data_IF_170367573869
#
_entry.id   IF_170367573869
#
_cell.length_a   1.000
_cell.length_b   1.000
_cell.length_c   1.000
_cell.angle_alpha   90.00
_cell.angle_beta   90.00
_cell.angle_gamma   90.00
#
_symmetry.space_group_name_H-M   'P 1'
#
loop_
_entity.id
_entity.type
_entity.pdbx_description
1 polymer ?
#
# COMPACT_ATOMS: atom_id res chain seq x y z
N UNK A 1 6.79 -12.45 7.63
CA UNK A 1 6.29 -10.93 7.66
C UNK A 1 7.35 -10.58 6.44
N UNK A 2 8.18 -11.23 5.35
CA UNK A 2 8.73 -10.76 4.41
C UNK A 2 8.44 -9.92 3.50
N UNK A 3 7.05 -9.94 2.81
CA UNK A 3 5.94 -9.60 1.87
C UNK A 3 5.32 -8.28 2.57
N UNK A 4 6.10 -7.26 4.13
CA UNK A 4 5.13 -5.85 4.41
C UNK A 4 6.78 -5.07 4.40
N UNK A 5 7.66 -5.95 4.39
CA UNK A 5 8.78 -4.78 4.24
C UNK A 5 9.71 -4.68 2.81
N UNK A 6 8.71 -5.32 1.90
CA UNK A 6 9.05 -5.06 0.37
C UNK A 6 8.53 -3.68 0.20
N UNK A 7 6.98 -3.56 1.03
CA UNK A 7 6.43 -2.41 0.53
C UNK A 7 6.45 -1.11 1.44
N UNK A 8 7.32 -1.01 2.47
CA UNK A 8 7.31 0.07 3.13
C UNK A 8 8.32 1.06 2.34
N UNK A 9 9.21 0.74 1.74
CA UNK A 9 10.29 2.10 0.66
C UNK A 9 8.96 2.45 -0.27
N UNK A 10 8.55 1.39 -1.22
CA UNK A 10 7.47 2.45 -1.86
C UNK A 10 6.29 3.63 -1.43
N UNK A 11 5.81 2.77 0.41
CA UNK A 11 4.76 4.04 0.54
C UNK A 11 5.49 5.19 0.98
N UNK A 12 6.70 5.17 1.97
CA UNK A 12 7.41 6.79 2.01
C UNK A 12 7.99 7.30 1.20
N UNK A 13 8.28 6.64 0.06
CA UNK A 13 8.49 7.55 -1.72
C UNK A 13 7.04 8.22 -1.81
N UNK A 14 5.96 7.02 -1.84
CA UNK A 14 4.42 7.83 -2.30
C UNK A 14 4.49 9.15 -1.17
N UNK A 15 4.41 8.86 0.34
CA UNK A 15 4.04 9.57 1.14
C UNK A 15 4.89 10.48 1.17
N UNK A 16 6.26 10.51 0.98
CA UNK A 16 7.05 12.43 0.84
C UNK A 16 6.79 12.44 -0.21
N UNK A 17 6.41 12.23 -1.32
CA UNK A 17 5.98 12.82 -2.76
C UNK A 17 4.36 13.16 -2.56
N UNK A 18 3.87 13.17 -1.85
CA UNK A 18 2.33 13.69 -1.85
C UNK A 18 2.42 14.40 -0.55
N UNK A 19 2.68 14.37 0.51
CA UNK A 19 2.23 14.95 1.83
C UNK A 19 3.84 15.92 2.02
N UNK A 20 4.54 16.45 1.71
CA UNK A 20 5.85 16.98 1.56
C UNK A 20 6.84 16.09 3.09
N UNK A 21 7.55 16.62 3.43
CA UNK A 21 8.79 16.31 4.52
C UNK A 21 7.77 16.23 6.13
N UNK A 22 8.76 14.75 6.04
CA UNK A 22 7.85 13.74 7.10
C UNK A 22 9.13 13.29 7.85
N UNK A 23 9.02 13.66 9.30
CA UNK A 23 9.38 12.68 10.53
C UNK A 23 9.09 11.42 10.24
N UNK A 24 10.44 10.43 11.12
CA UNK A 24 9.62 8.62 11.02
C UNK A 24 8.45 8.43 11.86
N UNK A 25 8.20 9.39 12.64
CA UNK A 25 6.82 8.86 13.73
C UNK A 25 5.09 9.61 12.79
N UNK A 26 5.66 10.80 12.14
CA UNK A 26 4.71 10.88 10.91
C UNK A 26 4.68 10.33 10.22
N UNK A 27 5.62 9.25 9.92
CA UNK A 27 5.46 8.38 8.23
C UNK A 27 4.98 6.61 8.97
N UNK A 28 5.36 6.78 9.96
CA UNK A 28 4.54 5.51 10.91
C UNK A 28 2.74 5.84 10.95
N UNK A 29 2.23 6.68 11.02
CA UNK A 29 1.73 7.08 11.48
C UNK A 29 0.44 7.45 10.04
N UNK A 30 0.95 7.78 9.15
CA UNK A 30 0.46 8.31 7.91
C UNK A 30 0.24 6.92 7.43
N UNK A 31 1.47 5.89 7.38
CA UNK A 31 1.51 4.49 6.61
C UNK A 31 0.09 3.43 7.42
N UNK A 32 -0.56 3.95 8.78
CA UNK A 32 -1.33 3.43 9.38
C UNK A 32 -2.77 4.12 8.97
N UNK A 33 -2.55 4.93 8.77
CA UNK A 33 -4.06 6.13 8.07
C UNK A 33 -4.22 5.65 6.67
N UNK A 34 -3.39 5.59 5.95
CA UNK A 34 -3.55 4.65 4.40
C UNK A 34 -3.61 3.11 4.59
N UNK A 35 -3.55 2.38 5.27
CA UNK A 35 -4.03 1.37 5.37
C UNK A 35 -5.23 0.90 6.07
N UNK A 36 -6.47 1.82 6.53
CA UNK A 36 -7.08 2.09 7.15
C UNK A 36 -7.29 1.27 8.41
N UNK A 37 -6.02 1.52 9.29
CA UNK A 37 -5.79 1.23 10.41
C UNK A 37 -5.36 -0.50 10.27
N UNK A 38 -5.26 -0.85 9.27
CA UNK A 38 -4.35 -2.47 9.35
C UNK A 38 -3.01 -2.93 9.57
N UNK A 39 -2.37 -1.80 8.93
CA UNK A 39 -0.89 -1.79 9.69
C UNK A 39 -0.24 -0.37 9.80
N UNK A 40 0.79 -0.18 11.22
CA UNK A 40 1.41 0.36 11.31
C UNK A 40 2.93 -0.01 11.39
N UNK A 41 3.99 0.41 10.77
CA UNK A 41 5.09 -0.04 10.90
C UNK A 41 5.87 0.49 12.07
N UNK A 42 6.65 -0.17 12.66
CA UNK A 42 7.31 -0.21 13.64
C UNK A 42 9.01 0.85 13.59
N UNK A 43 8.96 1.35 14.62
CA UNK A 43 10.40 2.02 14.44
C UNK A 43 11.46 1.66 14.08
N UNK A 44 12.02 0.29 14.24
CA UNK A 44 12.56 -0.66 14.04
C UNK A 44 12.64 -1.09 12.39
N UNK A 45 11.51 -0.65 11.75
CA UNK A 45 11.31 -1.19 10.20
C UNK A 45 11.92 0.08 9.65
N UNK A 46 11.15 1.18 9.70
CA UNK A 46 11.35 2.69 9.45
C UNK A 46 12.51 3.49 9.50
N UNK A 47 13.04 3.59 10.90
CA UNK A 47 14.25 4.00 10.74
C UNK A 47 15.45 3.40 10.21
N UNK A 48 15.93 2.03 9.78
CA UNK A 48 16.14 1.10 9.39
C UNK A 48 16.38 1.46 7.56
N UNK A 49 15.03 1.61 7.61
CA UNK A 49 14.94 1.90 5.84
C UNK A 49 15.18 3.37 5.33
N UNK A 50 14.36 4.48 6.60
CA UNK A 50 15.24 5.88 5.96
C UNK A 50 16.85 5.82 6.44
N UNK A 51 17.43 5.13 7.18
CA UNK A 51 18.86 5.29 6.93
C UNK A 51 19.35 4.94 5.34
N UNK A 52 19.16 3.60 4.93
CA UNK A 52 19.00 2.89 3.48
C UNK A 52 19.03 3.90 2.30
N UNK A 53 17.73 4.73 2.84
CA UNK A 53 17.37 5.42 1.63
C UNK A 53 17.92 7.11 1.80
N UNK A 54 18.48 7.17 2.88
CA UNK A 54 19.81 8.34 3.14
C UNK A 54 21.07 8.00 2.60
N UNK A 55 21.65 7.04 2.20
CA UNK A 55 22.85 6.31 1.60
C UNK A 55 22.63 6.37 0.41
N UNK A 56 21.49 5.57 -0.03
CA UNK A 56 21.41 5.20 -1.43
C UNK A 56 21.20 6.95 -2.44
N UNK A 57 20.70 8.19 -1.35
CA UNK A 57 20.87 9.57 -1.48
C UNK A 57 19.47 9.37 -2.29
N UNK A 58 18.21 8.87 -2.05
CA UNK A 58 16.36 9.17 -2.21
C UNK A 58 16.21 10.09 -1.60
N UNK A 59 16.77 10.40 -0.23
CA UNK A 59 16.22 11.45 0.57
C UNK A 59 16.83 12.34 1.17
N UNK A 60 16.28 13.32 1.99
CA UNK A 60 17.66 14.19 2.52
C UNK A 60 16.90 14.45 4.05
N UNK A 61 17.89 14.54 5.03
CA UNK A 61 17.28 14.92 6.72
C UNK A 61 16.98 16.63 7.13
N UNK A 62 16.09 16.81 6.59
CA UNK A 62 16.11 18.38 7.53
C UNK A 62 16.65 18.88 8.57
N UNK A 63 17.25 20.23 8.80
CA UNK A 63 17.66 20.14 10.55
C UNK A 63 16.60 20.42 11.59
N UNK A 64 15.11 20.26 11.26
CA UNK A 64 13.56 19.76 11.69
C UNK A 64 13.82 18.13 11.94
N UNK A 65 14.48 17.50 11.52
CA UNK A 65 14.63 16.39 11.88
C UNK A 65 13.39 15.51 10.64
N UNK A 66 12.91 15.90 9.58
CA UNK A 66 12.10 15.53 8.88
C UNK A 66 12.47 15.20 7.56
N UNK A 67 12.38 14.17 6.80
CA UNK A 67 13.13 13.81 5.46
C UNK A 67 12.33 14.05 4.59
N UNK A 68 13.04 14.73 3.38
CA UNK A 68 12.45 15.54 2.23
C UNK A 68 13.06 13.94 0.60
N UNK A 69 11.75 14.07 -0.31
CA UNK A 69 12.97 13.44 -1.22
C UNK A 69 13.47 14.38 -2.38
N UNK A 70 15.35 13.45 -2.33
CA UNK A 70 15.82 14.53 -3.47
C UNK A 70 15.42 14.11 -4.71
N UNK A 71 15.94 15.59 -5.85
CA UNK A 71 15.90 14.90 -7.12
C UNK A 71 15.81 13.23 -7.56
N UNK A 72 16.37 12.07 -6.92
CA UNK A 72 16.52 10.85 -7.37
C UNK A 72 15.64 10.13 -6.93
N UNK A 73 15.12 10.85 -5.42
CA UNK A 73 14.14 9.92 -5.02
C UNK A 73 12.59 10.61 -5.59
N UNK A 74 12.41 11.82 -5.92
CA UNK A 74 11.40 12.53 -6.55
C UNK A 74 10.97 11.23 -7.69
N UNK A 75 12.19 10.95 -8.50
CA UNK A 75 12.10 10.21 -10.26
C UNK A 75 11.43 9.19 -9.72
N UNK A 76 12.28 8.17 -8.70
CA UNK A 76 11.73 6.82 -8.30
C UNK A 76 10.16 6.45 -7.67
N UNK A 77 9.96 7.58 -7.06
CA UNK A 77 8.75 7.68 -6.51
C UNK A 77 7.83 8.17 -7.42
N UNK A 78 7.86 8.73 -8.51
CA UNK A 78 6.61 8.98 -9.74
C UNK A 78 6.98 7.73 -10.75
N UNK A 79 7.82 6.75 -10.63
CA UNK A 79 7.85 5.70 -11.63
C UNK A 79 7.79 4.48 -10.88
N UNK A 80 7.45 4.13 -9.17
CA UNK A 80 6.95 3.21 -8.63
C UNK A 80 5.55 3.33 -8.05
N UNK A 81 4.50 2.35 -8.40
CA UNK A 81 3.37 1.97 -8.19
C UNK A 81 3.39 1.65 -6.46
N UNK A 82 3.08 2.39 -5.74
CA UNK A 82 2.50 1.67 -3.96
C UNK A 82 2.08 0.54 -4.27
N UNK A 83 1.98 -0.95 -3.31
CA UNK A 83 0.58 -1.64 -3.41
C UNK A 83 -0.64 -0.66 -2.75
N UNK A 84 -1.71 -1.21 -3.13
CA UNK A 84 -2.71 -0.07 -2.34
C UNK A 84 -2.78 -0.48 -1.14
N UNK A 85 -2.70 0.54 -0.26
CA UNK A 85 -2.35 0.53 1.39
C UNK A 85 -3.54 0.33 1.62
N UNK A 86 -4.64 -0.01 1.80
CA UNK A 86 -5.64 -0.42 2.24
C UNK A 86 -6.56 -1.29 0.84
N UNK A 87 -5.99 -2.50 1.04
CA UNK A 87 -6.56 -3.67 0.46
C UNK A 87 -7.90 -3.74 0.59
N UNK A 88 -9.13 -3.40 1.71
CA UNK A 88 -10.43 -3.60 1.57
C UNK A 88 -10.68 -2.37 0.86
N UNK A 89 -10.06 -1.45 1.20
CA UNK A 89 -10.84 -0.44 0.19
C UNK A 89 -10.89 -0.55 -1.66
N UNK A 90 -9.35 -1.00 -1.77
CA UNK A 90 -9.17 -1.38 -3.37
C UNK A 90 -10.16 -2.88 -3.67
N UNK A 91 -10.53 -3.61 -2.86
CA UNK A 91 -11.19 -4.69 -3.01
C UNK A 91 -12.41 -4.42 -3.73
N UNK A 92 -12.90 -3.18 -2.40
CA UNK A 92 -14.41 -2.69 -2.87
C UNK A 92 -14.85 -2.07 -3.60
N UNK A 93 -13.88 -0.86 -4.37
CA UNK A 93 -13.89 -0.21 -5.60
C UNK A 93 -13.77 -1.15 -6.90
N UNK A 94 -12.90 -2.53 -6.11
CA UNK A 94 -12.64 -3.34 -8.14
C UNK A 94 -14.10 -4.02 -7.50
N UNK A 95 -14.80 -4.48 -6.50
CA UNK A 95 -16.11 -5.09 -6.14
C UNK A 95 -17.24 -3.92 -6.97
N UNK A 96 -17.49 -2.73 -6.85
CA UNK A 96 -18.15 -1.77 -7.49
C UNK A 96 -17.83 -1.62 -9.00
N UNK A 97 -16.98 -1.77 -9.03
CA UNK A 97 -16.72 -1.59 -11.08
C UNK A 97 -17.05 -2.83 -11.73
N UNK A 98 -16.99 -4.28 -11.09
CA UNK A 98 -17.61 -5.35 -11.88
C UNK A 98 -18.89 -5.34 -11.82
N UNK A 99 -19.78 -4.81 -10.49
CA UNK A 99 -20.94 -4.57 -10.88
C UNK A 99 -21.04 -3.62 -11.60
N UNK A 100 -20.80 -2.83 -11.96
CA UNK A 100 -20.66 -1.63 -13.23
C UNK A 100 -20.72 -1.81 -14.62
N UNK A 101 -19.89 -3.23 -14.61
CA UNK A 101 -19.97 -3.91 -15.94
C UNK A 101 -20.81 -4.81 -15.92
N UNK A 102 -21.29 -5.82 -14.91
CA UNK A 102 -22.57 -6.39 -14.79
C UNK A 102 -23.35 -5.94 -15.69
N UNK A 103 -24.11 -4.53 -15.16
CA UNK A 103 -24.82 -3.49 -15.46
C UNK A 103 -24.51 -3.58 -17.70
N UNK A 104 -23.44 -2.93 -17.48
CA UNK A 104 -23.16 -2.45 -18.99
C UNK A 104 -22.51 -3.39 -20.02
N UNK A 105 -22.25 -4.23 -19.42
CA UNK A 105 -21.74 -5.55 -20.75
C UNK A 105 -21.60 -6.84 -19.84
N UNK A 106 -22.85 -7.38 -19.17
CA UNK A 106 -23.20 -8.50 -18.94
C UNK A 106 -22.72 -9.66 -19.96
N UNK A 107 -22.55 -9.81 -20.86
CA UNK A 107 -21.99 -10.92 -21.92
C UNK A 107 -20.86 -11.13 -21.73
N UNK A 108 -19.98 -9.81 -21.48
CA UNK A 108 -18.16 -10.47 -21.07
C UNK A 108 -18.56 -10.64 -20.37
N UNK A 109 -18.67 -10.56 -19.17
CA UNK A 109 -18.59 -10.42 -17.82
C UNK A 109 -19.35 -12.07 -17.56
N UNK A 110 -20.05 -12.54 -18.28
CA UNK A 110 -20.85 -14.05 -18.11
C UNK A 110 -19.37 -14.80 -18.91
N UNK A 111 -18.46 -14.33 -19.76
CA UNK A 111 -17.78 -15.41 -20.36
C UNK A 111 -16.64 -15.34 -18.76
N UNK A 112 -16.37 -14.57 -17.90
CA UNK A 112 -15.21 -14.95 -17.01
C UNK A 112 -15.70 -15.25 -15.90
N UNK A 113 -17.09 -15.65 -15.72
CA UNK A 113 -17.50 -16.26 -14.62
C UNK A 113 -17.04 -17.49 -13.50
N UNK A 114 -16.32 -17.89 -14.42
CA UNK A 114 -15.42 -18.76 -14.00
C UNK A 114 -14.43 -17.99 -12.67
N UNK A 115 -13.48 -16.73 -13.45
CA UNK A 115 -12.67 -16.75 -12.52
C UNK A 115 -13.32 -15.69 -11.12
N UNK A 116 -14.43 -15.29 -11.67
CA UNK A 116 -15.12 -14.24 -10.58
C UNK A 116 -15.32 -15.56 -9.14
N UNK A 117 -15.61 -16.83 -9.56
CA UNK A 117 -15.63 -18.02 -8.91
C UNK A 117 -14.50 -18.14 -8.20
N UNK A 118 -14.16 -18.40 -8.67
CA UNK A 118 -12.21 -18.45 -7.97
C UNK A 118 -11.69 -17.57 -7.21
N UNK A 119 -12.14 -16.50 -7.14
CA UNK A 119 -11.97 -15.24 -6.77
C UNK A 119 -12.87 -15.51 -5.33
N UNK A 120 -14.20 -15.73 -5.56
CA UNK A 120 -14.74 -15.91 -3.92
C UNK A 120 -14.22 -17.10 -3.32
N UNK A 121 -13.85 -17.83 -3.68
CA UNK A 121 -13.34 -19.51 -3.14
C UNK A 121 -12.52 -18.91 -2.36
N UNK A 122 -11.23 -18.44 -2.84
CA UNK A 122 -10.28 -17.37 -2.78
C UNK A 122 -10.72 -16.63 -1.27
N UNK A 123 -11.57 -15.80 -1.38
CA UNK A 123 -11.90 -14.72 0.06
C UNK A 123 -12.71 -15.73 1.43
N UNK A 124 -13.37 -16.45 0.40
CA UNK A 124 -14.07 -17.66 1.41
C UNK A 124 -13.02 -18.55 2.33
N UNK A 125 -11.85 -18.67 1.98
CA UNK A 125 -10.77 -19.18 2.51
C UNK A 125 -10.24 -18.25 3.54
N UNK A 126 -9.87 -17.26 3.00
CA UNK A 126 -9.39 -16.07 3.84
C UNK A 126 -10.38 -16.14 5.03
N UNK A 127 -11.49 -15.80 4.97
CA UNK A 127 -12.66 -15.56 5.85
C UNK A 127 -12.51 -17.00 7.19
N UNK A 128 -12.76 -18.21 6.53
CA UNK A 128 -12.53 -19.52 7.15
C UNK A 128 -11.23 -19.43 8.13
N UNK A 129 -9.84 -18.74 7.41
CA UNK A 129 -8.54 -18.77 8.28
C UNK A 129 -9.03 -18.15 9.37
N UNK A 130 -9.77 -16.31 9.26
CA UNK A 130 -9.89 -15.74 10.07
C UNK A 130 -10.69 -16.14 11.48
N UNK A 131 -11.86 -16.49 10.86
CA UNK A 131 -12.96 -17.64 11.96
C UNK A 131 -12.34 -18.49 12.56
N UNK A 132 -11.38 -19.51 11.96
CA UNK A 132 -10.69 -20.62 12.98
C UNK A 132 -9.95 -20.45 14.13
N UNK A 133 -9.11 -19.01 14.29
CA UNK A 133 -8.47 -18.36 14.63
C UNK A 133 -9.11 -17.43 16.29
N UNK A 134 -10.36 -17.50 16.20
CA UNK A 134 -10.79 -17.13 17.84
C UNK A 134 -11.32 -18.61 18.44
#
# INVERSE_FOLDING_TARGET
MRGRRGWLRPLILSLLLNKGPLNGVEIMDEIQRLTGGLWRPSPGSVYPMLAEMLEEGLVVRRPDGRYELSEAGRALAQSVLPPPPDPLAALREAVDYVERLAESEPTALRQRLAEIRSLRERLEAVERRLSSTA
#
